data_IF_063676097968
#
_entry.id   IF_063676097968
#
_cell.length_a   1.000
_cell.length_b   1.000
_cell.length_c   1.000
_cell.angle_alpha   90.00
_cell.angle_beta   90.00
_cell.angle_gamma   90.00
#
_symmetry.space_group_name_H-M   'P 1'
#
loop_
_entity.id
_entity.type
_entity.pdbx_description
1 polymer ?
#
# COMPACT_ATOMS: atom_id res chain seq x y z
N UNK A 1 2.64 -22.49 -0.29
CA UNK A 1 2.53 -20.82 -0.73
C UNK A 1 3.00 -21.33 -2.42
N UNK A 2 1.98 -21.33 -3.23
CA UNK A 2 2.60 -20.71 -4.82
C UNK A 2 3.16 -19.94 -4.84
N UNK A 3 4.62 -19.09 -5.02
CA UNK A 3 5.02 -18.18 -5.88
C UNK A 3 5.29 -18.16 -6.76
N UNK A 4 4.74 -16.81 -7.39
CA UNK A 4 5.04 -16.26 -8.95
C UNK A 4 5.93 -14.64 -8.42
N UNK A 5 6.97 -14.19 -9.08
CA UNK A 5 7.40 -13.29 -9.41
C UNK A 5 7.90 -13.46 -11.16
N UNK A 6 6.78 -12.76 -11.51
CA UNK A 6 6.59 -12.46 -13.23
C UNK A 6 7.23 -10.81 -13.75
N UNK A 7 7.98 -10.49 -14.35
CA UNK A 7 8.38 -9.06 -15.01
C UNK A 7 8.33 -9.65 -16.40
N UNK A 8 8.17 -8.84 -17.14
CA UNK A 8 8.47 -9.11 -18.63
C UNK A 8 10.30 -7.95 -18.33
N UNK A 9 11.17 -7.93 -19.71
CA UNK A 9 12.18 -7.26 -19.86
C UNK A 9 11.82 -6.63 -21.41
N UNK A 10 12.73 -5.57 -21.05
CA UNK A 10 12.64 -3.86 -21.90
C UNK A 10 13.83 -4.59 -22.99
N UNK A 11 13.29 -4.99 -23.90
CA UNK A 11 13.73 -5.48 -25.00
C UNK A 11 15.01 -4.36 -25.46
N UNK A 12 15.35 -2.94 -25.19
CA UNK A 12 15.96 -2.03 -25.64
C UNK A 12 17.18 -2.46 -24.59
N UNK A 13 16.91 -2.19 -23.13
CA UNK A 13 18.22 -2.09 -22.43
C UNK A 13 18.05 -3.68 -21.89
N UNK A 14 17.46 -4.57 -21.38
CA UNK A 14 17.43 -5.92 -21.76
C UNK A 14 17.08 -5.86 -19.59
N UNK A 15 16.35 -4.67 -19.14
CA UNK A 15 16.45 -4.54 -18.17
C UNK A 15 14.89 -5.06 -17.32
N UNK A 16 14.73 -5.35 -16.50
CA UNK A 16 13.53 -6.42 -15.88
C UNK A 16 12.18 -4.77 -16.32
N UNK A 17 11.06 -5.03 -16.23
CA UNK A 17 10.33 -3.77 -16.56
C UNK A 17 9.05 -4.70 -15.71
N UNK A 18 8.23 -3.80 -14.76
CA UNK A 18 7.24 -3.48 -14.00
C UNK A 18 6.37 -2.57 -14.21
N UNK A 19 4.67 -3.33 -13.52
CA UNK A 19 3.85 -2.61 -13.96
C UNK A 19 3.42 -2.68 -15.59
N UNK A 20 3.35 -3.38 -16.35
CA UNK A 20 2.83 -3.69 -17.38
C UNK A 20 1.83 -4.13 -17.64
N UNK A 21 1.37 -4.29 -18.74
CA UNK A 21 -0.13 -4.89 -18.83
C UNK A 21 0.27 -6.49 -19.07
N UNK A 22 1.01 -6.89 -19.68
CA UNK A 22 1.91 -8.53 -19.69
C UNK A 22 2.08 -9.06 -18.27
N UNK A 23 2.90 -8.22 -17.83
CA UNK A 23 2.99 -8.84 -15.77
C UNK A 23 1.56 -8.71 -15.72
N UNK A 24 0.59 -7.90 -15.49
CA UNK A 24 -0.58 -7.88 -15.23
C UNK A 24 -1.50 -9.38 -15.52
N UNK A 25 -1.38 -9.05 -16.86
CA UNK A 25 -2.16 -10.46 -17.59
C UNK A 25 -1.80 -11.79 -17.16
N UNK A 26 -0.11 -11.99 -16.94
CA UNK A 26 0.55 -13.15 -16.07
C UNK A 26 -0.06 -13.36 -14.31
N UNK A 27 0.01 -12.04 -14.02
CA UNK A 27 -0.20 -11.90 -12.01
C UNK A 27 -1.90 -12.75 -12.74
N UNK A 28 -2.82 -12.41 -13.34
CA UNK A 28 -4.39 -13.39 -13.54
C UNK A 28 -4.24 -14.51 -13.61
N UNK A 29 -3.17 -14.86 -14.62
CA UNK A 29 -2.82 -16.90 -14.70
C UNK A 29 -2.27 -17.05 -13.53
N UNK A 30 -1.49 -16.66 -12.91
CA UNK A 30 -0.55 -17.32 -11.78
C UNK A 30 -1.35 -17.25 -10.93
N UNK A 31 -2.52 -16.69 -10.49
CA UNK A 31 -3.56 -16.36 -9.03
C UNK A 31 -4.68 -17.43 -9.88
N UNK A 32 -5.07 -17.54 -11.12
CA UNK A 32 -5.68 -18.79 -11.37
C UNK A 32 -4.92 -20.40 -11.11
N UNK A 33 -3.97 -20.21 -11.55
CA UNK A 33 -3.08 -21.40 -11.58
C UNK A 33 -3.28 -22.24 -9.94
N UNK A 34 -2.83 -21.16 -8.95
CA UNK A 34 -3.14 -20.92 -7.69
C UNK A 34 -3.83 -21.82 -7.21
N UNK A 35 -5.19 -21.48 -7.38
CA UNK A 35 -6.22 -21.48 -7.02
C UNK A 35 -6.43 -23.09 -7.48
N UNK A 36 -5.95 -23.46 -8.98
CA UNK A 36 -6.50 -24.43 -9.66
C UNK A 36 -5.35 -25.58 -8.77
N UNK A 37 -4.56 -25.31 -8.47
CA UNK A 37 -3.48 -26.68 -7.72
C UNK A 37 -4.20 -26.16 -6.04
N UNK A 38 -4.89 -25.55 -5.79
CA UNK A 38 -5.40 -25.98 -4.26
C UNK A 38 -4.18 -24.72 -3.22
N UNK A 39 -3.94 -23.99 -3.75
CA UNK A 39 -2.57 -23.41 -2.83
C UNK A 39 -2.86 -21.82 -2.50
N UNK A 40 -2.53 -21.32 -1.66
CA UNK A 40 -2.63 -19.59 -1.23
C UNK A 40 -1.44 -19.13 -2.37
N UNK A 41 -1.83 -18.23 -2.80
CA UNK A 41 -1.25 -17.33 -3.96
C UNK A 41 -0.15 -16.08 -3.30
N UNK A 42 1.40 -16.09 -3.34
CA UNK A 42 2.17 -15.10 -2.94
C UNK A 42 2.61 -14.52 -4.15
N UNK A 43 2.19 -13.04 -4.16
CA UNK A 43 2.68 -12.26 -5.04
C UNK A 43 3.12 -11.14 -5.09
N UNK A 44 3.59 -10.10 -5.58
CA UNK A 44 4.12 -8.60 -5.61
C UNK A 44 3.61 -7.57 -6.11
N UNK A 45 3.65 -6.13 -5.98
CA UNK A 45 3.67 -4.97 -6.33
C UNK A 45 4.82 -4.05 -6.73
N UNK A 46 5.35 -4.28 -7.81
CA UNK A 46 6.73 -3.80 -7.79
C UNK A 46 6.50 -2.77 -9.04
N UNK A 47 7.90 -1.92 -8.74
CA UNK A 47 8.39 -0.75 -9.97
C UNK A 47 9.94 -1.13 -10.07
N UNK A 48 9.86 -0.62 -11.26
CA UNK A 48 10.94 -0.15 -11.71
C UNK A 48 11.98 1.30 -11.44
N UNK A 49 11.02 1.81 -11.13
CA UNK A 49 11.28 3.53 -10.71
C UNK A 49 12.53 3.70 -10.33
N UNK A 50 13.38 4.48 -10.29
CA UNK A 50 15.02 4.32 -9.48
C UNK A 50 14.26 5.77 -8.31
N UNK A 51 13.08 5.92 -8.04
CA UNK A 51 12.56 7.16 -7.11
C UNK A 51 11.43 7.13 -6.77
N UNK A 52 10.66 7.87 -5.56
CA UNK A 52 9.25 7.39 -5.57
C UNK A 52 8.55 8.97 -6.45
N UNK A 53 8.72 8.73 -7.55
CA UNK A 53 7.65 9.44 -8.50
C UNK A 53 6.57 8.92 -8.94
N UNK A 54 5.80 10.08 -10.36
CA UNK A 54 4.91 8.97 -10.67
C UNK A 54 4.79 7.81 -11.37
N UNK A 55 6.27 7.45 -11.83
CA UNK A 55 7.17 5.70 -12.27
C UNK A 55 6.27 5.14 -11.56
N UNK A 56 6.87 5.30 -10.16
CA UNK A 56 6.85 4.51 -9.18
C UNK A 56 5.44 4.01 -8.80
N UNK A 57 4.70 5.47 -8.77
CA UNK A 57 2.88 4.81 -8.55
C UNK A 57 2.51 4.13 -9.42
N UNK A 58 2.28 4.72 -10.73
CA UNK A 58 1.33 3.96 -11.48
C UNK A 58 2.06 2.27 -11.94
N UNK A 59 3.29 2.24 -12.15
CA UNK A 59 3.77 0.92 -11.89
C UNK A 59 3.60 -0.09 -10.76
N UNK A 60 3.41 0.81 -9.74
CA UNK A 60 3.16 0.02 -8.58
C UNK A 60 1.50 -0.25 -8.58
N UNK A 61 0.42 0.52 -8.48
CA UNK A 61 -0.45 0.36 -8.74
C UNK A 61 -1.19 -0.15 -9.78
N UNK A 62 -0.68 -0.40 -11.10
CA UNK A 62 -1.17 -1.98 -12.26
C UNK A 62 -0.52 -3.11 -11.47
N UNK A 63 1.01 -3.26 -11.01
CA UNK A 63 1.12 -4.70 -10.57
C UNK A 63 0.00 -5.25 -9.49
N UNK A 64 -0.11 -4.10 -8.34
CA UNK A 64 -0.76 -4.31 -7.53
C UNK A 64 -2.38 -4.57 -7.58
N UNK A 65 -3.26 -4.19 -8.38
CA UNK A 65 -4.43 -4.81 -9.60
C UNK A 65 -4.28 -6.24 -9.91
N UNK A 66 -3.35 -6.46 -10.65
CA UNK A 66 -2.78 -7.38 -11.16
C UNK A 66 -2.53 -8.46 -10.09
N UNK A 67 -1.96 -8.22 -8.92
CA UNK A 67 -2.30 -9.34 -8.14
C UNK A 67 -3.06 -9.55 -7.44
N UNK A 68 -3.58 -8.22 -6.98
CA UNK A 68 -5.10 -8.48 -6.11
C UNK A 68 -6.64 -8.49 -6.96
N UNK A 69 -6.66 -8.33 -8.12
CA UNK A 69 -7.80 -9.10 -9.04
C UNK A 69 -7.38 -10.51 -9.69
N UNK A 70 -5.82 -11.00 -9.73
CA UNK A 70 -5.75 -12.19 -9.65
C UNK A 70 -5.82 -13.09 -8.02
N UNK A 71 -6.33 -12.02 -7.34
CA UNK A 71 -6.89 -12.92 -6.07
C UNK A 71 -4.89 -13.42 -5.10
N UNK A 72 -4.23 -12.53 -5.27
CA UNK A 72 -3.23 -13.09 -3.85
C UNK A 72 -3.49 -12.72 -2.94
N UNK A 73 -3.27 -13.76 -2.12
CA UNK A 73 -3.37 -14.25 -0.54
C UNK A 73 -2.15 -13.56 0.15
N UNK A 74 -0.60 -13.19 -0.66
CA UNK A 74 0.27 -12.27 0.63
C UNK A 74 1.07 -11.74 -0.70
N UNK A 75 0.67 -10.64 -0.26
CA UNK A 75 1.58 -9.34 -1.50
C UNK A 75 2.36 -9.07 -0.96
N UNK A 76 3.85 -9.95 -1.08
CA UNK A 76 5.29 -9.96 -0.94
C UNK A 76 6.00 -7.93 -1.31
N UNK A 77 6.57 -7.38 -0.71
CA UNK A 77 7.41 -6.25 -0.83
C UNK A 77 6.07 -5.03 -1.35
N UNK A 78 5.04 -5.23 -0.78
CA UNK A 78 3.72 -4.75 -0.99
C UNK A 78 3.75 -3.06 -0.88
N UNK A 79 5.36 -2.65 -0.20
CA UNK A 79 5.27 -1.38 0.60
C UNK A 79 7.34 -1.17 0.27
N UNK A 80 7.68 0.37 -0.43
CA UNK A 80 8.95 0.88 0.04
C UNK A 80 9.88 0.31 -1.48
N UNK A 81 9.42 -0.44 -1.80
CA UNK A 81 9.97 -1.51 -3.48
C UNK A 81 10.45 0.00 -4.34
N UNK A 82 12.15 0.06 -4.60
CA UNK A 82 12.26 0.76 -6.01
C UNK A 82 13.11 0.20 -6.55
N UNK A 83 13.61 0.56 -7.87
CA UNK A 83 15.04 0.18 -8.83
C UNK A 83 15.06 -1.16 -8.77
N UNK A 84 14.20 -1.93 -9.38
CA UNK A 84 13.44 -3.57 -9.69
C UNK A 84 14.17 -4.07 -8.39
N UNK A 85 13.88 -3.77 -6.96
CA UNK A 85 14.16 -4.15 -5.72
C UNK A 85 15.41 -3.86 -5.19
N UNK A 86 16.41 -3.16 -5.82
CA UNK A 86 17.90 -3.07 -5.64
C UNK A 86 18.03 -1.61 -4.14
N UNK A 87 16.69 -1.09 -3.89
CA UNK A 87 16.60 -0.15 -2.82
C UNK A 87 15.36 -0.18 -2.28
N UNK A 88 14.93 0.24 -0.76
CA UNK A 88 13.80 0.41 -0.41
C UNK A 88 14.05 1.79 0.47
N UNK A 89 13.02 2.91 -0.34
CA UNK A 89 12.63 4.09 0.01
C UNK A 89 11.66 4.18 1.22
N UNK A 90 12.38 4.78 2.61
CA UNK A 90 10.77 5.24 3.40
C UNK A 90 9.33 6.17 3.08
N UNK A 91 10.10 7.67 2.03
CA UNK A 91 9.01 8.13 1.34
C UNK A 91 8.02 7.20 0.66
N UNK A 92 8.95 6.09 -0.26
CA UNK A 92 7.51 5.02 -1.18
C UNK A 92 7.23 4.42 -0.48
N UNK A 93 7.53 3.61 1.07
CA UNK A 93 7.08 3.19 2.21
C UNK A 93 5.64 3.82 2.26
N UNK A 94 6.07 5.06 3.17
CA UNK A 94 4.30 5.29 3.27
C UNK A 94 3.22 5.79 2.21
N UNK A 95 4.07 6.34 0.58
CA UNK A 95 3.14 6.14 -0.56
C UNK A 95 2.53 5.01 -0.79
N UNK A 96 3.30 3.75 -0.50
CA UNK A 96 2.25 2.61 -0.80
C UNK A 96 1.64 2.14 0.02
N UNK A 97 2.08 2.57 1.40
CA UNK A 97 0.92 2.35 2.63
C UNK A 97 -0.50 2.68 2.06
N UNK A 98 -0.24 4.64 1.53
CA UNK A 98 -1.70 5.31 1.40
C UNK A 98 -2.16 4.10 0.10
N UNK A 99 -1.79 3.74 -0.25
CA UNK A 99 -2.51 3.12 -1.63
C UNK A 99 -3.18 1.79 -0.76
N UNK A 100 -2.09 1.01 -0.64
CA UNK A 100 -2.79 -0.33 0.12
C UNK A 100 -4.23 -0.09 1.45
N UNK A 101 -4.11 1.16 1.53
CA UNK A 101 -5.24 1.63 2.40
C UNK A 101 -6.29 1.97 2.02
N UNK A 102 -5.68 2.84 0.32
CA UNK A 102 -7.30 2.80 -0.18
C UNK A 102 -7.74 1.14 -0.62
N UNK A 103 -6.98 0.49 -1.39
CA UNK A 103 -7.29 -0.97 -1.42
C UNK A 103 -7.91 -1.49 -0.45
N UNK A 104 -7.44 -1.11 0.85
CA UNK A 104 -8.56 -2.05 2.28
C UNK A 104 -9.79 -1.42 2.48
N UNK A 105 -9.46 0.06 2.13
CA UNK A 105 -10.97 1.01 2.32
C UNK A 105 -12.19 0.70 0.97
N UNK A 106 -11.71 0.32 -0.40
CA UNK A 106 -11.94 0.07 -1.21
C UNK A 106 -12.89 -1.51 -1.12
N UNK A 107 -12.22 -2.34 -0.77
CA UNK A 107 -12.69 -3.79 -0.64
C UNK A 107 -13.22 -4.27 0.88
N UNK A 108 -14.05 -3.00 1.65
CA UNK A 108 -15.07 -2.98 2.87
C UNK A 108 -16.55 -3.14 2.41
N UNK A 109 -17.08 -3.66 3.06
CA UNK A 109 -18.41 -4.32 2.77
C UNK A 109 -19.44 -2.40 2.86
N UNK A 110 -20.12 -2.22 1.88
CA UNK A 110 -20.88 -1.05 1.78
C UNK A 110 -22.20 -1.87 2.82
N UNK A 111 -22.11 -1.26 4.14
CA UNK A 111 -23.20 -1.13 4.94
C UNK A 111 -24.61 -0.01 4.23
N UNK A 112 -25.40 -0.80 3.82
CA UNK A 112 -26.32 -0.18 3.01
C UNK A 112 -27.67 -0.27 3.52
N UNK A 113 -27.96 0.52 4.34
CA UNK A 113 -29.85 1.14 4.80
C UNK A 113 -30.45 1.64 3.76
N UNK A 114 -30.95 1.26 2.63
CA UNK A 114 -31.82 1.55 1.65
C UNK A 114 -32.87 2.44 2.26
N UNK A 115 -33.36 2.09 3.12
CA UNK A 115 -34.60 3.29 4.22
C UNK A 115 -33.91 4.90 4.02
N UNK A 116 -32.84 4.74 4.78
CA UNK A 116 -32.40 5.81 4.77
C UNK A 116 -31.43 6.69 3.95
N UNK A 117 -31.43 5.67 2.95
CA UNK A 117 -31.11 6.53 1.50
C UNK A 117 -31.89 7.01 1.06
N UNK A 118 -32.86 6.59 0.82
CA UNK A 118 -34.32 7.41 0.06
C UNK A 118 -35.13 8.26 1.03
N UNK A 119 -35.22 8.40 2.13
CA UNK A 119 -35.27 9.52 2.94
C UNK A 119 -34.53 10.53 3.05
N UNK A 120 -33.50 10.41 3.23
CA UNK A 120 -32.33 11.62 2.97
C UNK A 120 -32.43 11.88 1.84
N UNK A 121 -32.31 11.61 0.36
CA UNK A 121 -32.68 12.09 -1.04
C UNK A 121 -34.08 12.93 -1.04
N UNK A 122 -35.16 12.56 -0.26
CA UNK A 122 -36.05 13.24 -0.29
C UNK A 122 -36.20 14.23 0.08
N UNK A 123 -35.63 14.62 1.74
CA UNK A 123 -35.31 16.12 2.27
C UNK A 123 -34.81 17.02 1.42
N UNK A 124 -33.72 16.87 0.50
CA UNK A 124 -33.30 17.93 -0.43
C UNK A 124 -33.96 18.23 -1.73
N UNK A 125 -34.82 19.20 -2.03
CA UNK A 125 -35.38 19.90 -3.02
C UNK A 125 -34.53 19.95 -4.04
N UNK A 126 -34.95 19.43 -5.51
CA UNK A 126 -33.81 19.64 -6.60
C UNK A 126 -33.21 20.54 -6.95
N UNK A 127 -31.81 20.79 -6.98
CA UNK A 127 -30.78 21.83 -7.28
C UNK A 127 -30.12 22.26 -5.31
N UNK A 128 -30.87 21.61 -4.64
CA UNK A 128 -30.05 21.60 -3.19
C UNK A 128 -28.54 20.87 -3.30
N UNK A 129 -28.45 20.68 -1.81
CA UNK A 129 -26.93 19.95 -1.65
C UNK A 129 -27.40 19.46 -0.50
N UNK A 130 -26.56 18.62 0.05
CA UNK A 130 -26.64 17.24 1.58
C UNK A 130 -25.71 17.76 2.66
N UNK A 131 -24.57 19.33 2.40
CA UNK A 131 -23.80 18.91 3.36
C UNK A 131 -24.22 19.50 4.81
N UNK A 132 -25.86 20.14 5.00
CA UNK A 132 -26.80 20.12 6.51
C UNK A 132 -27.72 19.43 6.24
N UNK A 133 -27.93 18.88 5.55
CA UNK A 133 -28.41 16.85 5.64
C UNK A 133 -28.04 16.63 7.22
N UNK A 134 -29.26 15.71 7.97
CA UNK A 134 -28.93 15.59 9.51
C UNK A 134 -27.97 14.27 8.99
N UNK A 135 -28.27 13.28 8.23
CA UNK A 135 -27.58 11.92 6.91
C UNK A 135 -26.45 12.37 7.34
N UNK A 136 -25.95 13.62 6.92
CA UNK A 136 -24.25 13.65 6.51
C UNK A 136 -24.42 14.59 7.93
N UNK A 137 -24.29 15.43 8.60
CA UNK A 137 -23.86 15.46 9.69
C UNK A 137 -23.07 14.77 10.91
N UNK A 138 -24.39 13.49 10.85
CA UNK A 138 -24.04 12.57 11.99
C UNK A 138 -22.64 11.37 11.23
N UNK A 139 -22.44 11.62 10.04
CA UNK A 139 -22.25 10.87 9.24
C UNK A 139 -20.24 11.56 8.86
N UNK A 140 -20.28 12.91 8.87
CA UNK A 140 -19.05 13.23 8.10
C UNK A 140 -17.92 12.59 8.17
N UNK A 141 -17.53 12.99 9.55
CA UNK A 141 -16.15 12.46 10.34
C UNK A 141 -15.91 11.08 10.01
N UNK A 142 -16.71 9.65 9.60
CA UNK A 142 -16.44 8.81 9.30
C UNK A 142 -16.92 7.88 7.96
N UNK A 143 -17.82 8.33 7.00
CA UNK A 143 -18.63 8.14 6.16
C UNK A 143 -17.11 8.23 5.15
N UNK A 144 -15.86 8.86 5.08
CA UNK A 144 -14.87 9.18 3.74
C UNK A 144 -13.63 8.60 4.08
N UNK A 145 -12.81 8.21 3.24
CA UNK A 145 -11.30 8.24 3.63
C UNK A 145 -10.74 9.13 3.80
N UNK A 146 -10.08 8.99 5.02
CA UNK A 146 -8.90 9.89 5.54
C UNK A 146 -7.56 9.42 5.00
N UNK A 147 -6.85 10.53 3.98
CA UNK A 147 -5.77 10.11 3.83
C UNK A 147 -4.41 10.66 4.32
N UNK A 148 -3.55 9.53 4.33
CA UNK A 148 -1.73 9.51 4.76
C UNK A 148 -1.17 10.79 4.09
N UNK A 149 -1.60 10.59 2.98
CA UNK A 149 -0.42 12.16 1.72
C UNK A 149 -1.30 12.26 1.11
N UNK A 150 -1.81 12.19 0.30
CA UNK A 150 -3.14 12.72 -0.42
C UNK A 150 -3.66 14.32 0.18
N UNK A 151 -3.13 15.16 -0.89
CA UNK A 151 -3.76 16.41 -0.25
C UNK A 151 -4.93 16.84 -1.41
N UNK A 152 -6.38 17.48 -0.69
CA UNK A 152 -7.40 17.90 -1.71
C UNK A 152 -7.58 19.43 -1.49
N UNK A 153 -7.03 20.22 -0.77
CA UNK A 153 -6.48 21.60 -0.62
C UNK A 153 -6.64 22.25 -1.85
N UNK A 154 -6.77 23.40 -1.97
CA UNK A 154 -7.41 23.92 -3.22
C UNK A 154 -5.91 24.63 -3.70
N UNK A 155 -5.25 25.40 -4.48
CA UNK A 155 -4.15 25.56 -4.95
C UNK A 155 -3.61 26.66 -3.87
N UNK A 156 -4.08 28.00 -3.84
CA UNK A 156 -3.76 28.58 -3.06
C UNK A 156 -3.10 28.43 -1.39
N UNK A 157 -4.06 27.71 -0.54
CA UNK A 157 -3.97 26.57 0.45
C UNK A 157 -2.39 26.01 0.57
N UNK A 158 -2.30 24.98 -0.38
CA UNK A 158 -1.59 24.41 -1.06
C UNK A 158 -0.04 25.06 -1.22
N UNK A 159 -0.42 25.96 -2.12
CA UNK A 159 0.70 26.91 -2.46
C UNK A 159 1.21 27.36 -0.92
N UNK A 160 0.11 28.01 -0.33
CA UNK A 160 0.94 28.83 1.12
C UNK A 160 1.45 28.08 2.16
N UNK A 161 1.01 26.39 2.28
CA UNK A 161 1.71 25.79 2.90
C UNK A 161 3.05 24.89 2.26
N UNK A 162 3.60 25.67 1.02
CA UNK A 162 4.87 25.15 0.93
C UNK A 162 4.78 24.24 -0.23
N UNK A 163 4.16 24.27 -0.95
CA UNK A 163 3.71 23.77 -2.49
C UNK A 163 4.57 22.45 -2.25
N UNK A 164 4.37 21.50 -1.63
CA UNK A 164 4.85 20.25 -1.26
C UNK A 164 4.13 18.91 -1.82
N UNK A 165 4.99 18.53 -2.59
CA UNK A 165 4.35 17.09 -3.87
C UNK A 165 3.91 15.70 -2.78
N UNK A 166 3.37 14.72 -3.29
CA UNK A 166 3.13 13.62 -2.46
C UNK A 166 4.29 13.18 -1.65
N UNK A 167 5.32 12.74 -2.31
CA UNK A 167 6.74 12.38 -1.77
C UNK A 167 6.99 12.95 -0.77
N UNK A 168 7.47 14.83 -0.77
CA UNK A 168 7.89 15.54 0.42
C UNK A 168 7.09 15.59 1.65
N UNK A 169 5.33 15.53 1.09
CA UNK A 169 4.71 15.16 2.08
C UNK A 169 4.93 14.23 3.27
N UNK A 170 4.71 12.57 2.47
CA UNK A 170 5.79 11.01 2.82
C UNK A 170 6.32 11.20 3.88
N UNK A 171 7.73 12.23 3.23
CA UNK A 171 9.18 12.34 3.83
C UNK A 171 8.58 13.01 5.27
N UNK A 172 7.94 13.77 5.55
CA UNK A 172 7.16 14.25 6.94
C UNK A 172 6.53 13.15 8.02
N UNK A 173 5.75 12.33 7.00
CA UNK A 173 5.27 11.29 7.94
C UNK A 173 5.71 10.32 7.84
N UNK A 174 6.98 9.76 7.29
CA UNK A 174 7.73 8.65 8.17
C UNK A 174 8.40 8.87 8.90
N UNK A 175 9.37 10.94 9.39
CA UNK A 175 9.89 10.76 10.22
C UNK A 175 9.11 10.98 11.25
N UNK A 176 7.94 11.23 11.42
CA UNK A 176 7.14 11.40 12.23
C UNK A 176 6.78 10.26 12.93
N UNK A 177 6.13 9.10 12.24
CA UNK A 177 6.06 7.74 12.66
C UNK A 177 7.31 7.29 13.13
N UNK A 178 8.63 7.18 12.81
CA UNK A 178 9.35 6.42 13.42
C UNK A 178 9.68 7.36 14.76
N UNK A 179 9.41 8.60 14.93
CA UNK A 179 10.34 9.44 15.80
C UNK A 179 9.25 9.44 17.24
N UNK A 180 7.87 8.98 16.85
CA UNK A 180 6.81 8.85 17.39
C UNK A 180 6.68 7.16 17.98
N UNK A 181 7.43 6.35 17.81
CA UNK A 181 7.22 4.51 17.74
C UNK A 181 7.59 3.96 18.93
N UNK A 182 6.71 3.64 19.40
CA UNK A 182 6.38 2.77 20.69
C UNK A 182 6.77 1.42 20.57
N UNK A 183 7.43 0.75 20.97
CA UNK A 183 7.39 -1.12 20.73
C UNK A 183 6.36 -1.35 21.51
N UNK A 184 5.92 -2.24 20.89
CA UNK A 184 4.70 -3.45 21.35
C UNK A 184 5.21 -4.05 22.88
N UNK A 185 4.51 -4.02 23.80
CA UNK A 185 5.10 -4.72 24.91
C UNK A 185 5.43 -6.19 24.96
N UNK A 186 6.72 -6.69 25.19
CA UNK A 186 7.47 -8.06 24.72
C UNK A 186 7.20 -8.41 26.50
N UNK A 187 7.02 -9.73 26.31
CA UNK A 187 7.44 -10.54 27.91
C UNK A 187 8.65 -10.59 28.00
N UNK A 188 9.40 -10.19 28.86
CA UNK A 188 10.96 -9.92 29.89
C UNK A 188 11.68 -11.17 28.77
N UNK A 189 10.52 -12.61 30.03
CA UNK A 189 11.56 -13.81 30.04
C UNK A 189 11.42 -14.40 28.43
N UNK A 190 11.01 -13.68 27.60
CA UNK A 190 10.75 -14.23 25.93
C UNK A 190 11.79 -13.56 25.13
N UNK A 191 12.12 -12.21 25.63
CA UNK A 191 13.29 -11.18 25.06
C UNK A 191 14.57 -11.58 25.49
N UNK A 192 14.18 -12.21 26.95
CA UNK A 192 16.05 -12.33 27.50
C UNK A 192 16.35 -13.76 26.83
N UNK A 193 15.80 -14.46 26.47
CA UNK A 193 15.63 -16.20 25.65
C UNK A 193 15.92 -16.27 24.15
N UNK A 194 15.47 -14.84 23.78
CA UNK A 194 15.86 -14.72 22.45
C UNK A 194 17.30 -13.89 22.41
N UNK A 195 17.85 -13.13 23.16
CA UNK A 195 18.78 -12.75 23.23
C UNK A 195 19.84 -13.42 23.42
N UNK A 196 19.79 -14.42 24.37
CA UNK A 196 20.84 -15.51 25.14
C UNK A 196 20.98 -16.55 23.62
N UNK A 197 19.68 -16.82 23.13
CA UNK A 197 20.24 -17.47 21.68
C UNK A 197 20.51 -16.76 20.45
N UNK A 198 20.31 -15.91 20.59
CA UNK A 198 21.26 -15.08 19.55
C UNK A 198 22.97 -14.80 19.85
N UNK A 199 23.01 -14.90 21.60
CA UNK A 199 24.43 -14.10 21.92
C UNK A 199 25.39 -16.07 21.59
N UNK A 200 24.70 -16.77 22.04
CA UNK A 200 25.10 -18.45 22.16
C UNK A 200 25.61 -18.92 20.50
N UNK A 201 24.92 -18.06 19.48
CA UNK A 201 25.01 -18.75 17.89
C UNK A 201 25.85 -17.52 17.10
N UNK A 202 26.26 -16.04 17.90
CA UNK A 202 27.36 -15.45 17.01
C UNK A 202 28.53 -15.83 18.64
N UNK A 203 29.01 -16.37 18.80
CA UNK A 203 30.44 -17.61 19.57
C UNK A 203 30.18 -18.80 19.12
N UNK A 204 29.11 -19.20 18.74
CA UNK A 204 29.43 -20.79 17.78
C UNK A 204 29.81 -20.28 15.78
N UNK A 205 29.68 -19.14 15.67
CA UNK A 205 29.42 -18.72 14.11
C UNK A 205 31.42 -19.51 14.03
N UNK A 206 31.61 -19.92 12.83
CA UNK A 206 32.78 -20.22 11.85
C UNK A 206 32.89 -18.68 11.39
N UNK A 207 34.45 -18.33 11.93
CA UNK A 207 34.71 -16.55 11.10
C UNK A 207 34.46 -16.85 9.41
N UNK A 208 33.81 -15.64 8.94
CA UNK A 208 33.92 -15.71 7.43
C UNK A 208 34.80 -16.30 6.77
N UNK A 209 34.10 -17.29 5.68
CA UNK A 209 35.27 -17.45 4.94
C UNK A 209 35.48 -16.07 4.03
N UNK A 210 36.90 -15.97 4.40
CA UNK A 210 37.79 -14.56 3.35
C UNK A 210 37.28 -14.95 1.97
#
# INVERSE_FOLDING_TARGET
>A
VYGSFTSNVDMKSGAPAFGTPEAVRASFGAGQLARHVGLPWRGSAATASNTPDAQATYEFLNSAWGAILGGVNMMLHAAGWLESGLSASLEKFVLDVEMLQMFAEMFQTAELDTKDLFETIAEVEPGGHFFGSPTTMARYETAFYRPLVSDWRNFGQWSDDGARNATERANGVWKRVVGDFEPPPLDPARAEAVADFVARRRRGGAAPLS
#
